data_IF_240461041223
#
_entry.id   IF_240461041223
#
_cell.length_a   1.000
_cell.length_b   1.000
_cell.length_c   1.000
_cell.angle_alpha   90.00
_cell.angle_beta   90.00
_cell.angle_gamma   90.00
#
_symmetry.space_group_name_H-M   'P 1'
#
loop_
_entity.id
_entity.type
_entity.pdbx_description
1 polymer ?
#
# COMPACT_ATOMS: atom_id res chain seq x y z
N UNK A 1 -27.22 -89.69 -29.01
CA UNK A 1 -27.76 -88.59 -29.38
C UNK A 1 -28.77 -87.77 -28.64
N UNK A 2 -28.43 -86.86 -28.18
CA UNK A 2 -29.28 -85.48 -27.80
C UNK A 2 -28.31 -84.95 -26.35
N UNK A 3 -27.27 -83.71 -26.92
CA UNK A 3 -26.43 -82.92 -25.82
C UNK A 3 -27.60 -81.87 -25.68
N UNK A 4 -27.92 -81.61 -24.75
CA UNK A 4 -28.43 -80.09 -23.73
C UNK A 4 -27.39 -79.07 -23.57
N UNK A 5 -27.69 -77.86 -24.41
CA UNK A 5 -26.81 -76.98 -24.46
C UNK A 5 -27.47 -76.28 -23.42
N UNK A 6 -26.60 -75.87 -22.26
CA UNK A 6 -26.35 -74.72 -21.16
C UNK A 6 -25.83 -73.93 -21.68
N UNK A 7 -27.11 -72.86 -22.11
CA UNK A 7 -25.83 -71.17 -22.14
C UNK A 7 -25.96 -70.62 -21.25
N UNK A 8 -24.88 -70.19 -20.67
CA UNK A 8 -24.35 -69.36 -19.35
C UNK A 8 -24.20 -68.08 -19.95
N UNK A 9 -25.60 -67.32 -19.56
CA UNK A 9 -25.81 -65.96 -19.63
C UNK A 9 -24.88 -65.53 -18.23
N UNK A 10 -23.51 -64.74 -18.60
CA UNK A 10 -22.97 -63.83 -17.83
C UNK A 10 -23.28 -62.03 -18.08
N UNK A 11 -24.20 -61.51 -17.32
CA UNK A 11 -24.39 -61.03 -16.87
C UNK A 11 -23.37 -60.00 -16.33
N UNK A 12 -23.02 -58.92 -17.37
CA UNK A 12 -21.78 -58.11 -17.54
C UNK A 12 -22.88 -56.87 -16.77
N UNK A 13 -23.29 -56.52 -15.56
CA UNK A 13 -23.37 -55.17 -14.21
C UNK A 13 -22.11 -54.62 -14.88
N UNK A 14 -22.82 -52.98 -15.60
CA UNK A 14 -21.52 -51.80 -15.70
C UNK A 14 -21.47 -50.94 -14.16
N UNK A 15 -20.53 -51.83 -13.55
CA UNK A 15 -19.97 -50.39 -12.40
C UNK A 15 -20.27 -49.38 -13.11
N UNK A 16 -21.28 -48.54 -12.58
CA UNK A 16 -21.51 -47.00 -12.92
C UNK A 16 -20.46 -46.51 -11.93
N UNK A 17 -19.29 -45.11 -12.66
CA UNK A 17 -18.76 -44.88 -12.05
C UNK A 17 -19.55 -44.11 -10.77
N UNK A 18 -19.58 -43.96 -9.52
CA UNK A 18 -20.28 -42.91 -8.67
C UNK A 18 -19.01 -42.13 -8.56
N UNK A 19 -19.55 -40.73 -9.39
CA UNK A 19 -19.11 -39.28 -9.00
C UNK A 19 -19.04 -39.60 -7.53
N UNK A 20 -17.59 -39.32 -7.11
CA UNK A 20 -17.32 -38.59 -6.31
C UNK A 20 -17.22 -37.36 -6.29
N UNK A 21 -18.49 -36.45 -5.79
CA UNK A 21 -18.75 -35.35 -5.80
C UNK A 21 -17.83 -34.89 -4.27
N UNK A 22 -16.31 -34.18 -4.46
CA UNK A 22 -15.59 -33.65 -3.14
C UNK A 22 -16.38 -32.34 -2.39
N UNK A 23 -17.73 -32.33 -1.51
CA UNK A 23 -18.14 -31.69 -0.87
C UNK A 23 -17.24 -30.80 -0.32
N UNK A 24 -16.75 -29.67 -1.05
CA UNK A 24 -16.16 -28.41 -0.52
C UNK A 24 -16.91 -27.90 0.63
N UNK A 25 -16.32 -28.83 1.80
CA UNK A 25 -16.80 -27.78 3.18
C UNK A 25 -15.65 -27.04 3.41
N UNK A 26 -15.95 -25.74 3.58
CA UNK A 26 -14.90 -25.03 3.65
C UNK A 26 -14.53 -24.97 5.35
N UNK A 27 -13.20 -25.42 5.98
CA UNK A 27 -13.07 -25.43 7.43
C UNK A 27 -12.15 -23.94 7.32
N UNK A 28 -13.34 -22.66 7.56
CA UNK A 28 -12.76 -21.58 7.68
C UNK A 28 -12.10 -20.96 8.91
N UNK A 29 -11.82 -22.24 9.81
CA UNK A 29 -11.52 -21.68 11.19
C UNK A 29 -12.48 -21.33 12.03
N UNK A 30 -14.01 -21.60 11.29
CA UNK A 30 -15.31 -20.91 12.61
C UNK A 30 -15.33 -22.28 13.48
N UNK A 31 -15.38 -22.32 14.40
CA UNK A 31 -15.58 -23.59 15.12
C UNK A 31 -16.82 -23.24 16.50
N UNK A 32 -17.70 -23.81 16.32
CA UNK A 32 -18.79 -23.25 17.13
C UNK A 32 -19.14 -24.99 18.01
N UNK A 33 -18.37 -25.42 19.24
CA UNK A 33 -18.38 -26.37 19.37
C UNK A 33 -20.05 -26.71 20.51
N UNK A 34 -20.27 -25.78 21.13
CA UNK A 34 -21.77 -25.91 20.99
C UNK A 34 -23.10 -24.80 20.76
N UNK A 35 -23.99 -25.18 20.57
CA UNK A 35 -24.86 -24.26 20.44
C UNK A 35 -25.01 -22.64 20.76
N UNK A 36 -24.87 -21.84 20.39
CA UNK A 36 -24.54 -20.02 20.47
C UNK A 36 -25.54 -19.61 21.48
N UNK A 37 -25.01 -18.57 22.32
CA UNK A 37 -25.70 -17.99 23.28
C UNK A 37 -26.40 -16.50 22.39
N UNK A 38 -27.00 -16.70 21.61
CA UNK A 38 -28.04 -15.31 20.36
C UNK A 38 -28.77 -14.89 21.42
N UNK A 39 -28.11 -13.62 21.82
CA UNK A 39 -29.13 -12.14 21.95
C UNK A 39 -29.30 -11.33 20.85
N UNK A 40 -30.68 -11.16 21.04
CA UNK A 40 -31.19 -10.01 20.08
C UNK A 40 -30.47 -9.08 19.90
N UNK A 41 -30.30 -8.22 18.91
CA UNK A 41 -29.93 -7.03 18.67
C UNK A 41 -31.28 -5.65 18.55
N UNK A 42 -31.05 -4.77 19.98
CA UNK A 42 -32.01 -3.78 19.62
C UNK A 42 -32.41 -3.23 19.04
N UNK A 43 -33.58 -3.11 17.99
CA UNK A 43 -34.13 -2.51 16.93
C UNK A 43 -34.22 -3.58 15.85
N UNK A 44 -33.37 -4.78 15.60
CA UNK A 44 -33.11 -5.38 14.58
C UNK A 44 -33.70 -6.52 14.20
N UNK A 45 -34.08 -7.21 14.15
CA UNK A 45 -34.28 -8.55 13.18
C UNK A 45 -33.15 -9.49 13.81
N UNK A 46 -31.74 -9.57 14.21
CA UNK A 46 -30.66 -10.13 13.89
C UNK A 46 -30.61 -10.37 15.20
N UNK A 47 -30.53 -11.69 15.90
CA UNK A 47 -29.58 -12.12 16.83
C UNK A 47 -27.56 -12.01 16.76
N UNK A 48 -27.07 -11.60 17.54
CA UNK A 48 -25.92 -11.92 17.90
C UNK A 48 -24.93 -12.73 19.12
N UNK A 49 -24.22 -13.57 18.55
CA UNK A 49 -23.48 -14.12 20.14
C UNK A 49 -21.93 -13.41 20.75
N UNK A 50 -22.41 -12.68 21.96
CA UNK A 50 -21.40 -11.74 22.16
C UNK A 50 -20.14 -12.47 22.84
N UNK A 51 -19.84 -13.66 22.95
CA UNK A 51 -19.26 -14.79 23.26
C UNK A 51 -18.54 -15.53 22.24
N UNK A 52 -18.59 -15.21 21.01
CA UNK A 52 -18.46 -15.69 19.61
C UNK A 52 -16.72 -15.41 19.52
N UNK A 53 -15.69 -16.47 19.18
CA UNK A 53 -14.60 -16.03 18.84
C UNK A 53 -14.93 -15.64 16.97
N UNK A 54 -16.07 -15.06 16.57
CA UNK A 54 -15.99 -14.69 14.92
C UNK A 54 -17.34 -13.83 15.23
N UNK A 55 -17.38 -13.02 14.15
CA UNK A 55 -18.52 -11.76 13.52
C UNK A 55 -19.95 -12.78 13.42
N UNK A 56 -20.21 -12.90 14.55
CA UNK A 56 -21.38 -14.06 14.59
C UNK A 56 -22.81 -13.68 14.80
N UNK A 57 -24.03 -14.11 13.44
CA UNK A 57 -24.95 -13.48 13.59
C UNK A 57 -26.00 -14.39 13.38
N UNK A 58 -27.78 -14.14 13.53
CA UNK A 58 -28.64 -15.44 13.65
C UNK A 58 -29.27 -14.24 12.52
N UNK A 59 -29.95 -14.83 11.33
CA UNK A 59 -31.11 -13.71 10.61
C UNK A 59 -31.85 -14.05 10.33
N UNK A 60 -33.06 -14.80 9.66
CA UNK A 60 -33.89 -15.07 8.87
C UNK A 60 -33.94 -16.63 8.73
N UNK A 61 -34.01 -16.89 9.99
CA UNK A 61 -33.83 -18.77 9.50
C UNK A 61 -32.29 -19.21 9.44
N UNK A 62 -30.85 -17.84 9.23
CA UNK A 62 -29.38 -18.98 9.02
C UNK A 62 -28.92 -17.83 9.90
N UNK A 63 -27.72 -18.64 10.02
CA UNK A 63 -26.31 -18.47 10.72
C UNK A 63 -25.39 -17.31 10.00
N UNK A 64 -25.48 -16.63 10.28
CA UNK A 64 -23.93 -15.54 9.15
C UNK A 64 -22.70 -15.24 10.28
N UNK A 65 -21.74 -15.40 9.30
CA UNK A 65 -20.50 -15.05 9.74
C UNK A 65 -19.54 -14.30 8.90
N UNK A 66 -19.09 -13.17 9.32
CA UNK A 66 -18.48 -12.40 8.80
C UNK A 66 -16.73 -12.49 9.10
N UNK A 67 -15.89 -13.28 8.53
CA UNK A 67 -14.32 -13.19 8.56
C UNK A 67 -13.84 -13.56 7.79
N UNK A 68 -12.69 -12.88 8.10
CA UNK A 68 -11.63 -12.84 7.25
C UNK A 68 -12.04 -11.87 5.29
N UNK A 69 -13.11 -10.65 5.76
CA UNK A 69 -13.37 -10.13 4.59
C UNK A 69 -15.07 -10.64 4.07
N UNK A 70 -15.32 -12.18 4.48
CA UNK A 70 -15.75 -12.91 3.55
C UNK A 70 -17.67 -13.11 4.44
N UNK A 71 -18.33 -13.16 3.93
CA UNK A 71 -19.53 -13.50 4.69
C UNK A 71 -19.80 -15.01 4.13
N UNK A 72 -20.20 -15.44 5.11
CA UNK A 72 -20.49 -17.26 5.08
C UNK A 72 -21.56 -16.93 5.60
N UNK A 73 -22.83 -18.10 5.42
CA UNK A 73 -24.00 -18.33 5.85
C UNK A 73 -24.15 -20.27 6.19
N UNK A 74 -24.69 -20.38 6.80
CA UNK A 74 -25.00 -21.96 7.16
C UNK A 74 -27.25 -22.07 7.45
N UNK A 75 -27.27 -23.07 7.44
CA UNK A 75 -28.74 -23.37 8.72
C UNK A 75 -28.47 -23.96 9.84
N UNK A 76 -26.67 -24.20 10.05
CA UNK A 76 -26.78 -25.01 11.28
C UNK A 76 -25.32 -24.07 11.82
N UNK A 77 -25.63 -24.10 13.29
CA UNK A 77 -25.24 -23.64 14.03
C UNK A 77 -23.11 -23.28 14.06
N UNK A 78 -22.65 -24.36 13.19
CA UNK A 78 -21.67 -25.33 13.28
C UNK A 78 -21.11 -25.58 11.85
N UNK A 79 -21.92 -24.66 11.12
CA UNK A 79 -21.43 -25.53 8.99
C UNK A 79 -22.48 -26.75 8.97
N UNK A 80 -21.87 -26.64 8.01
CA UNK A 80 -20.77 -26.51 6.97
C UNK A 80 -21.11 -24.67 6.50
N UNK A 81 -20.15 -24.13 6.55
CA UNK A 81 -20.03 -22.48 5.71
C UNK A 81 -20.02 -22.89 4.58
N UNK A 82 -20.91 -21.93 3.63
CA UNK A 82 -21.32 -21.64 2.57
C UNK A 82 -21.01 -19.79 2.56
N UNK A 83 -19.63 -19.67 1.56
CA UNK A 83 -19.89 -18.08 1.06
C UNK A 83 -21.11 -17.56 0.89
N UNK A 84 -20.87 -16.27 0.43
CA UNK A 84 -22.28 -15.40 0.09
C UNK A 84 -21.79 -14.42 -0.24
N UNK A 85 -22.15 -14.15 -1.75
CA UNK A 85 -21.08 -12.86 -2.37
C UNK A 85 -22.12 -11.64 -1.97
N UNK A 86 -21.32 -10.37 -1.95
CA UNK A 86 -21.86 -9.10 -1.47
C UNK A 86 -23.46 -9.29 -1.90
N UNK A 87 -23.54 -9.65 -3.53
CA UNK A 87 -24.66 -9.43 -4.27
C UNK A 87 -25.88 -9.89 -3.79
N UNK A 88 -25.50 -10.88 -2.81
CA UNK A 88 -26.58 -11.72 -2.49
C UNK A 88 -26.70 -11.94 -0.68
N UNK A 89 -25.79 -10.44 -0.37
CA UNK A 89 -26.43 -10.18 0.88
C UNK A 89 -27.75 -9.32 0.97
N UNK A 90 -28.41 -10.12 2.28
CA UNK A 90 -29.58 -9.51 3.48
C UNK A 90 -29.45 -8.31 3.45
N UNK A 91 -30.64 -7.82 4.07
CA UNK A 91 -30.47 -5.94 4.25
C UNK A 91 -30.36 -6.00 5.34
N UNK A 92 -30.69 -6.57 6.70
CA UNK A 92 -30.52 -6.19 7.78
C UNK A 92 -29.70 -7.21 8.29
N UNK A 93 -28.94 -8.22 7.65
CA UNK A 93 -27.28 -8.40 7.83
C UNK A 93 -26.24 -7.06 7.31
N UNK A 94 -26.83 -6.60 6.31
CA UNK A 94 -26.00 -5.59 5.95
C UNK A 94 -26.00 -4.40 7.21
N UNK A 95 -27.56 -4.30 7.66
CA UNK A 95 -27.76 -2.95 8.59
C UNK A 95 -27.18 -3.41 9.96
N UNK A 96 -26.23 -4.15 10.27
CA UNK A 96 -25.86 -4.43 11.79
C UNK A 96 -24.84 -3.45 11.73
N UNK A 97 -25.06 -2.54 13.16
CA UNK A 97 -23.92 -1.49 13.97
C UNK A 97 -23.06 -1.84 14.13
N UNK A 98 -21.91 -1.74 13.53
CA UNK A 98 -20.47 -1.42 13.97
C UNK A 98 -20.20 -2.09 15.69
N UNK A 99 -20.75 -1.82 16.23
CA UNK A 99 -20.35 -2.28 17.78
C UNK A 99 -21.02 -3.84 18.25
N UNK A 100 -21.84 -4.29 17.28
CA UNK A 100 -21.62 -5.91 17.14
C UNK A 100 -20.72 -6.45 16.56
N UNK A 101 -20.43 -6.34 15.78
CA UNK A 101 -19.22 -6.95 15.70
C UNK A 101 -17.98 -7.49 16.71
N UNK A 102 -17.90 -8.68 17.04
CA UNK A 102 -17.10 -9.15 17.93
C UNK A 102 -15.64 -8.70 17.44
N UNK A 103 -15.31 -9.14 16.31
CA UNK A 103 -13.96 -9.18 16.10
C UNK A 103 -14.29 -8.38 14.04
N UNK A 104 -14.33 -6.75 14.87
CA UNK A 104 -14.58 -6.40 13.38
C UNK A 104 -13.40 -5.80 12.67
N UNK A 105 -12.86 -5.94 11.46
CA UNK A 105 -11.61 -6.10 10.58
C UNK A 105 -11.52 -4.48 10.98
N UNK A 106 -9.81 -3.79 10.59
CA UNK A 106 -9.09 -2.95 11.20
C UNK A 106 -10.24 -1.43 10.42
N UNK A 107 -10.40 -1.79 8.98
CA UNK A 107 -11.07 -0.75 8.57
C UNK A 107 -12.51 -0.37 8.80
N UNK A 108 -13.09 -0.80 9.81
CA UNK A 108 -14.24 -0.81 10.80
C UNK A 108 -13.66 0.31 11.95
N UNK A 109 -12.62 0.90 12.43
CA UNK A 109 -12.53 1.64 13.74
C UNK A 109 -12.77 3.06 13.68
N UNK A 110 -12.84 3.00 12.05
CA UNK A 110 -13.25 5.11 11.85
C UNK A 110 -14.70 4.60 11.97
N UNK A 111 -15.83 3.93 11.88
CA UNK A 111 -17.12 3.87 11.46
C UNK A 111 -18.16 4.25 12.31
N UNK A 112 -19.08 4.79 12.91
CA UNK A 112 -19.97 4.96 13.96
C UNK A 112 -20.26 3.56 14.17
N UNK A 113 -20.64 3.96 15.68
CA UNK A 113 -20.44 2.20 16.41
C UNK A 113 -22.12 2.03 16.27
N UNK A 114 -22.67 3.17 16.50
CA UNK A 114 -24.76 2.98 15.84
C UNK A 114 -24.49 2.73 14.56
N UNK A 115 -23.80 2.92 14.03
CA UNK A 115 -24.56 2.76 12.28
C UNK A 115 -24.01 1.53 11.91
N UNK A 116 -24.90 0.54 10.92
CA UNK A 116 -23.90 -0.09 9.79
C UNK A 116 -22.62 0.34 8.92
N UNK A 117 -22.07 -0.51 8.45
CA UNK A 117 -20.83 -0.42 8.12
C UNK A 117 -20.90 -0.16 6.69
N UNK A 118 -19.76 0.70 6.17
CA UNK A 118 -19.94 1.23 4.90
C UNK A 118 -19.55 0.66 3.84
N UNK A 119 -20.66 -0.60 3.63
CA UNK A 119 -20.29 -1.59 2.85
C UNK A 119 -19.91 -0.73 0.84
N UNK A 120 -20.43 0.48 0.78
CA UNK A 120 -19.63 1.04 -0.24
C UNK A 120 -18.49 1.20 -0.56
N UNK A 121 -17.84 1.23 0.45
CA UNK A 121 -16.61 1.84 0.89
C UNK A 121 -15.73 0.87 0.13
N UNK A 122 -15.92 -0.65 0.92
CA UNK A 122 -15.39 -1.40 1.17
C UNK A 122 -15.48 -2.67 -0.31
N UNK A 123 -16.84 -2.55 -1.10
CA UNK A 123 -17.27 -3.54 -2.17
C UNK A 123 -17.39 -2.30 -3.27
N UNK A 124 -16.79 -1.06 -3.55
CA UNK A 124 -16.96 -0.09 -4.66
C UNK A 124 -18.48 0.32 -4.82
N UNK A 125 -18.39 1.37 -5.72
CA UNK A 125 -19.36 2.13 -6.12
C UNK A 125 -20.13 1.36 -7.39
N UNK A 126 -19.70 0.14 -7.82
CA UNK A 126 -20.43 -0.88 -8.85
C UNK A 126 -21.91 -1.52 -7.73
N UNK A 127 -21.09 -2.02 -6.34
CA UNK A 127 -21.91 -2.92 -5.61
C UNK A 127 -23.26 -1.47 -4.93
N UNK A 128 -22.59 -0.70 -4.95
CA UNK A 128 -23.44 0.94 -4.42
C UNK A 128 -24.55 1.09 -4.84
N UNK A 129 -23.99 1.05 -6.47
CA UNK A 129 -25.45 1.20 -7.18
C UNK A 129 -26.34 0.41 -7.65
N UNK A 130 -26.08 -0.55 -7.30
CA UNK A 130 -26.87 -2.13 -7.40
C UNK A 130 -27.59 -2.23 -6.12
N UNK A 131 -27.24 -1.89 -4.93
CA UNK A 131 -27.99 -1.59 -3.81
C UNK A 131 -28.19 -0.02 -3.42
N UNK A 132 -28.86 0.37 -3.86
CA UNK A 132 -29.38 1.97 -3.61
C UNK A 132 -30.41 1.76 -2.97
N UNK A 133 -30.38 2.47 -2.01
CA UNK A 133 -31.41 2.63 -0.51
C UNK A 133 -30.89 1.11 0.36
N UNK A 134 -30.16 0.43 0.41
CA UNK A 134 -29.79 -0.27 0.80
C UNK A 134 -29.64 -0.02 2.98
N UNK A 135 -29.39 1.48 2.92
CA UNK A 135 -28.80 2.43 4.36
C UNK A 135 -30.23 2.67 4.66
N UNK A 136 -31.06 2.93 3.96
CA UNK A 136 -32.26 4.15 4.03
C UNK A 136 -33.73 2.86 4.63
N UNK A 137 -34.25 2.75 5.77
CA UNK A 137 -35.42 2.30 5.85
C UNK A 137 -36.26 2.49 7.13
N UNK A 138 -37.38 2.23 7.10
CA UNK A 138 -38.29 2.64 7.90
C UNK A 138 -38.24 1.61 9.49
N UNK A 139 -37.49 2.62 10.26
CA UNK A 139 -37.63 1.62 11.60
C UNK A 139 -38.87 1.18 12.12
N UNK A 140 -39.90 1.48 11.94
CA UNK A 140 -41.15 1.39 12.49
C UNK A 140 -41.63 0.05 11.07
N UNK A 141 -41.22 -0.23 10.91
CA UNK A 141 -41.15 -1.43 9.42
C UNK A 141 -40.53 -2.58 9.84
N UNK A 142 -39.74 -3.03 10.59
CA UNK A 142 -39.26 -3.75 11.44
C UNK A 142 -39.85 -5.83 11.50
N UNK A 143 -39.48 -6.38 10.82
CA UNK A 143 -40.43 -7.25 10.41
C UNK A 143 -39.92 -8.19 12.07
N UNK A 144 -40.79 -8.72 12.69
CA UNK A 144 -40.70 -9.68 13.78
C UNK A 144 -39.31 -10.66 13.77
N UNK A 145 -38.60 -10.88 14.60
CA UNK A 145 -36.94 -12.06 14.30
C UNK A 145 -37.76 -13.15 14.23
N UNK A 146 -36.62 -14.30 13.29
CA UNK A 146 -37.05 -15.43 13.30
C UNK A 146 -36.84 -16.30 14.68
N UNK A 147 -37.49 -17.15 14.71
CA UNK A 147 -37.44 -18.29 15.90
C UNK A 147 -35.78 -18.58 16.42
N UNK A 148 -35.60 -18.79 17.07
CA UNK A 148 -34.32 -19.55 17.15
C UNK A 148 -34.34 -21.00 17.42
N UNK A 149 -33.50 -21.75 16.49
CA UNK A 149 -33.68 -23.10 16.20
C UNK A 149 -32.96 -24.17 17.61
N UNK A 150 -33.42 -23.70 18.24
CA UNK A 150 -33.44 -24.23 19.63
C UNK A 150 -33.12 -25.98 19.82
N UNK A 151 -34.28 -26.35 18.83
CA UNK A 151 -33.77 -27.83 18.96
C UNK A 151 -32.61 -28.19 18.54
N UNK A 152 -31.72 -27.25 17.69
CA UNK A 152 -30.06 -27.53 17.43
C UNK A 152 -28.83 -27.74 18.95
N UNK A 153 -30.00 -27.27 19.70
CA UNK A 153 -28.81 -27.96 21.09
C UNK A 153 -28.49 -28.95 21.63
N UNK A 154 -29.29 -30.05 21.01
CA UNK A 154 -29.13 -31.30 21.18
C UNK A 154 -28.17 -31.73 20.04
N UNK A 155 -28.05 -31.07 19.71
CA UNK A 155 -26.81 -31.93 18.05
C UNK A 155 -25.32 -31.07 18.93
N UNK A 156 -24.61 -31.69 19.82
CA UNK A 156 -23.21 -31.08 19.53
C UNK A 156 -22.25 -32.06 19.63
N UNK A 157 -20.60 -31.29 19.70
CA UNK A 157 -19.67 -32.34 19.53
C UNK A 157 -19.84 -33.92 18.59
N UNK A 158 -19.99 -34.84 18.70
CA UNK A 158 -20.10 -35.79 18.01
C UNK A 158 -21.42 -36.36 17.59
N UNK A 159 -22.47 -35.90 18.12
CA UNK A 159 -23.97 -35.75 17.64
C UNK A 159 -24.40 -34.80 16.49
N UNK A 160 -23.49 -34.10 16.38
CA UNK A 160 -23.12 -32.98 15.27
C UNK A 160 -23.25 -33.48 14.12
N UNK A 161 -24.68 -33.22 13.03
CA UNK A 161 -24.73 -34.21 12.04
C UNK A 161 -23.83 -33.28 11.13
N UNK A 162 -22.82 -33.73 10.42
CA UNK A 162 -21.61 -33.63 9.09
C UNK A 162 -22.48 -34.01 8.10
N UNK A 163 -23.44 -34.29 7.69
CA UNK A 163 -23.79 -34.35 6.23
C UNK A 163 -25.05 -33.62 6.04
N UNK A 164 -25.35 -32.63 4.65
CA UNK A 164 -26.17 -31.87 4.31
C UNK A 164 -27.08 -32.20 4.44
N UNK A 165 -27.43 -33.99 4.09
CA UNK A 165 -28.72 -33.97 3.65
C UNK A 165 -29.28 -34.57 5.22
N UNK A 166 -28.56 -35.32 6.26
CA UNK A 166 -29.30 -35.62 7.53
C UNK A 166 -29.53 -34.04 8.54
N UNK A 167 -28.75 -32.95 7.92
CA UNK A 167 -29.07 -31.61 8.56
C UNK A 167 -30.15 -31.24 8.34
N UNK A 168 -30.65 -31.19 6.02
CA UNK A 168 -32.07 -30.59 6.08
C UNK A 168 -33.08 -31.56 6.30
N UNK A 169 -32.66 -32.78 6.64
CA UNK A 169 -34.07 -34.06 7.05
C UNK A 169 -34.12 -33.52 8.64
N UNK A 170 -33.32 -33.36 9.31
CA UNK A 170 -33.67 -32.67 10.34
C UNK A 170 -34.07 -31.14 10.39
N UNK A 171 -33.40 -30.35 9.87
CA UNK A 171 -34.11 -29.13 9.67
C UNK A 171 -35.45 -29.07 9.32
N UNK A 172 -36.22 -29.71 8.17
CA UNK A 172 -37.56 -29.86 8.07
C UNK A 172 -38.27 -30.06 8.56
N UNK A 173 -37.73 -31.16 9.18
CA UNK A 173 -39.02 -31.36 10.55
C UNK A 173 -39.06 -30.53 11.73
N UNK A 174 -38.04 -29.94 12.18
CA UNK A 174 -38.03 -29.50 13.33
C UNK A 174 -38.00 -27.70 13.39
N UNK A 175 -37.63 -26.92 12.19
CA UNK A 175 -37.51 -25.95 12.02
C UNK A 175 -38.69 -25.44 10.55
N UNK A 176 -39.89 -24.89 11.10
CA UNK A 176 -41.21 -24.57 10.43
C UNK A 176 -41.10 -22.97 9.89
N UNK A 177 -40.06 -22.34 10.07
CA UNK A 177 -39.74 -20.89 9.68
C UNK A 177 -39.45 -20.65 8.27
N UNK A 178 -40.37 -19.91 7.51
CA UNK A 178 -39.60 -19.75 5.94
C UNK A 178 -38.83 -18.20 6.19
N UNK A 179 -38.04 -18.42 5.42
CA UNK A 179 -37.53 -16.98 5.43
C UNK A 179 -38.31 -16.00 4.79
N UNK A 180 -38.06 -14.90 4.81
CA UNK A 180 -38.98 -13.32 4.33
C UNK A 180 -38.01 -12.44 3.03
N UNK A 181 -36.70 -12.63 3.29
CA UNK A 181 -35.97 -11.87 2.49
C UNK A 181 -35.72 -12.37 0.85
N UNK A 182 -36.23 -12.39 -0.40
CA UNK A 182 -36.14 -12.71 -1.33
C UNK A 182 -34.61 -13.57 -1.87
N UNK A 183 -33.65 -13.08 -1.11
CA UNK A 183 -32.19 -13.42 -1.72
C UNK A 183 -32.13 -14.63 -0.42
N UNK A 184 -32.50 -14.81 0.59
CA UNK A 184 -32.43 -15.86 1.54
C UNK A 184 -33.74 -17.20 0.51
N UNK A 185 -34.20 -16.89 0.08
CA UNK A 185 -35.20 -18.14 -0.23
C UNK A 185 -34.82 -18.73 -1.93
N UNK A 186 -34.41 -17.26 -3.14
CA UNK A 186 -33.96 -17.79 -3.88
C UNK A 186 -32.92 -18.37 -3.77
N UNK A 187 -31.85 -18.59 -2.82
CA UNK A 187 -30.86 -19.40 -2.61
C UNK A 187 -30.64 -20.26 -1.88
N UNK A 188 -31.90 -20.78 -0.95
CA UNK A 188 -32.41 -21.37 0.43
C UNK A 188 -32.15 -23.41 -0.92
N UNK A 189 -31.43 -24.13 -0.47
CA UNK A 189 -31.32 -25.45 -0.78
C UNK A 189 -32.61 -26.20 -0.25
N UNK A 190 -33.59 -25.48 0.76
CA UNK A 190 -34.23 -26.41 1.73
C UNK A 190 -35.97 -26.47 0.57
N UNK A 191 -35.91 -25.64 -0.26
CA UNK A 191 -37.39 -25.78 -1.38
C UNK A 191 -37.03 -26.20 -2.53
N UNK A 192 -35.43 -26.54 -2.68
CA UNK A 192 -34.86 -26.94 -4.22
C UNK A 192 -35.13 -28.59 -4.40
N UNK A 193 -35.36 -29.24 -5.47
CA UNK A 193 -35.10 -30.40 -5.64
C UNK A 193 -33.79 -30.85 -5.65
N UNK A 194 -33.80 -32.62 -5.54
CA UNK A 194 -32.28 -32.98 -5.76
C UNK A 194 -31.65 -32.64 -6.98
N UNK A 195 -31.70 -32.66 -7.83
CA UNK A 195 -30.80 -31.85 -9.13
C UNK A 195 -30.74 -30.58 -9.23
N UNK A 196 -31.62 -29.56 -8.95
CA UNK A 196 -31.17 -28.12 -8.77
C UNK A 196 -30.79 -28.00 -7.45
N UNK A 197 -30.36 -28.51 -6.49
CA UNK A 197 -29.59 -28.34 -5.23
C UNK A 197 -28.65 -29.23 -5.80
N UNK A 198 -28.17 -30.17 -6.05
CA UNK A 198 -26.65 -30.22 -6.74
C UNK A 198 -26.25 -29.24 -7.75
N UNK A 199 -26.92 -28.63 -8.77
CA UNK A 199 -26.86 -28.14 -9.30
C UNK A 199 -26.54 -26.24 -8.88
N UNK A 200 -27.09 -25.91 -7.62
CA UNK A 200 -26.98 -25.09 -7.23
C UNK A 200 -25.63 -24.94 -6.29
N UNK A 201 -25.24 -25.73 -5.45
CA UNK A 201 -24.23 -26.25 -4.87
C UNK A 201 -22.74 -26.39 -5.89
N UNK A 202 -23.03 -27.17 -7.16
CA UNK A 202 -22.19 -26.87 -7.96
C UNK A 202 -21.70 -25.46 -8.83
N UNK A 203 -22.70 -24.61 -9.04
CA UNK A 203 -22.58 -23.21 -9.66
C UNK A 203 -22.47 -22.55 -8.42
N UNK A 204 -22.35 -22.52 -7.43
CA UNK A 204 -21.81 -21.85 -6.02
C UNK A 204 -20.72 -22.36 -5.63
N UNK A 205 -20.01 -23.58 -5.72
CA UNK A 205 -18.35 -23.93 -5.69
C UNK A 205 -17.95 -23.34 -6.64
N UNK A 206 -18.02 -23.35 -7.91
CA UNK A 206 -17.62 -22.70 -9.10
C UNK A 206 -17.22 -21.28 -9.24
N UNK A 207 -18.51 -20.50 -8.39
CA UNK A 207 -18.61 -19.01 -8.23
C UNK A 207 -17.74 -18.36 -7.31
N UNK A 208 -17.76 -18.99 -5.98
CA UNK A 208 -16.58 -19.05 -4.90
C UNK A 208 -15.25 -19.38 -5.37
N UNK A 209 -15.13 -20.31 -5.94
CA UNK A 209 -13.70 -20.32 -6.49
C UNK A 209 -13.02 -19.13 -7.60
N UNK A 210 -14.03 -18.55 -8.54
CA UNK A 210 -13.81 -17.75 -9.33
C UNK A 210 -13.46 -16.50 -8.28
N UNK A 211 -14.18 -16.13 -7.67
CA UNK A 211 -14.21 -15.26 -6.84
C UNK A 211 -12.88 -14.86 -5.45
N UNK A 212 -12.06 -15.85 -5.03
CA UNK A 212 -11.11 -16.35 -4.72
C UNK A 212 -10.01 -16.11 -5.32
N UNK A 213 -9.82 -16.73 -6.54
CA UNK A 213 -8.62 -16.24 -7.63
C UNK A 213 -8.70 -14.99 -7.89
N UNK A 214 -10.06 -14.24 -8.15
CA UNK A 214 -9.95 -12.85 -8.59
C UNK A 214 -9.38 -11.70 -7.16
N UNK A 215 -9.97 -12.33 -6.12
CA UNK A 215 -9.01 -11.13 -4.94
C UNK A 215 -7.77 -11.75 -4.80
N UNK A 216 -7.16 -12.57 -4.74
CA UNK A 216 -5.89 -13.04 -5.07
C UNK A 216 -5.34 -12.37 -6.13
N UNK A 217 -5.63 -12.55 -7.14
CA UNK A 217 -5.03 -11.36 -8.02
C UNK A 217 -4.88 -9.74 -7.87
N UNK A 218 -5.82 -8.77 -7.56
CA UNK A 218 -6.46 -8.31 -7.31
C UNK A 218 -5.36 -7.59 -5.79
N UNK A 219 -5.59 -8.51 -4.75
CA UNK A 219 -4.05 -8.16 -4.14
C UNK A 219 -2.74 -8.39 -4.75
N UNK A 220 -2.12 -8.97 -5.36
CA UNK A 220 -0.88 -9.48 -5.75
C UNK A 220 -0.70 -8.26 -6.63
N UNK A 221 -1.55 -7.72 -7.90
CA UNK A 221 -1.36 -6.13 -8.17
C UNK A 221 -1.44 -4.78 -7.60
N UNK A 222 -2.10 -4.73 -6.90
CA UNK A 222 -2.03 -3.68 -5.80
C UNK A 222 -0.73 -3.74 -5.17
N UNK A 223 0.24 -4.70 -4.81
CA UNK A 223 1.43 -5.22 -3.74
C UNK A 223 2.55 -4.74 -4.98
N UNK A 224 2.19 -5.15 -6.14
CA UNK A 224 2.92 -5.06 -7.10
C UNK A 224 3.47 -3.72 -7.60
N UNK A 225 1.77 -2.77 -8.01
CA UNK A 225 1.83 -1.41 -8.32
C UNK A 225 2.72 -0.35 -6.99
N UNK A 226 2.35 -0.71 -5.58
CA UNK A 226 3.01 -0.27 -4.22
C UNK A 226 4.48 -0.07 -4.47
N UNK A 227 5.37 -1.49 -4.36
CA UNK A 227 6.30 -1.44 -5.07
C UNK A 227 6.87 -0.99 -6.26
N UNK A 228 6.19 -0.89 -7.37
CA UNK A 228 6.86 -0.31 -8.55
C UNK A 228 6.87 1.42 -8.20
N UNK A 229 5.67 1.83 -7.41
CA UNK A 229 5.95 3.10 -6.36
C UNK A 229 7.05 3.61 -6.09
N UNK A 230 7.50 2.78 -5.25
CA UNK A 230 8.52 3.09 -3.96
C UNK A 230 9.66 2.72 -4.88
N UNK A 231 9.74 1.89 -5.77
CA UNK A 231 11.27 1.90 -6.82
C UNK A 231 11.54 2.94 -7.46
N UNK A 232 10.28 4.10 -8.14
CA UNK A 232 10.49 5.15 -8.84
C UNK A 232 10.48 6.54 -7.84
N UNK A 233 10.05 6.12 -6.78
CA UNK A 233 10.61 7.38 -5.54
C UNK A 233 11.71 7.24 -5.07
N UNK A 234 12.44 6.20 -5.10
CA UNK A 234 13.73 5.98 -4.99
C UNK A 234 14.83 6.55 -6.12
N UNK A 235 14.88 6.16 -7.20
CA UNK A 235 15.14 6.75 -8.83
C UNK A 235 15.26 8.02 -8.67
N UNK A 236 14.07 8.63 -8.62
CA UNK A 236 14.10 9.78 -8.63
C UNK A 236 14.56 10.89 -7.36
N UNK A 237 14.84 10.59 -6.70
CA UNK A 237 15.65 10.31 -5.37
C UNK A 237 17.31 10.91 -5.37
N UNK A 238 17.72 9.44 -5.82
CA UNK A 238 18.78 9.20 -6.27
C UNK A 238 19.30 10.47 -7.40
N UNK A 239 18.91 10.68 -8.60
CA UNK A 239 19.07 11.44 -9.72
C UNK A 239 18.94 12.72 -9.17
N UNK A 240 18.37 13.03 -7.86
CA UNK A 240 18.34 14.61 -7.76
C UNK A 240 19.25 14.83 -6.82
N UNK A 241 19.39 13.62 -5.98
CA UNK A 241 21.39 13.76 -5.46
C UNK A 241 22.44 13.80 -5.84
N UNK A 242 22.51 13.06 -7.00
CA UNK A 242 23.32 13.10 -8.09
C UNK A 242 23.69 14.80 -8.62
N UNK A 243 22.29 15.22 -9.44
CA UNK A 243 22.36 16.35 -10.07
C UNK A 243 22.73 17.39 -8.99
N UNK A 244 22.38 17.36 -7.69
CA UNK A 244 23.21 18.19 -6.68
C UNK A 244 24.57 18.22 -6.60
N UNK A 245 25.26 17.15 -6.57
CA UNK A 245 26.30 16.83 -6.25
C UNK A 245 27.05 17.71 -7.02
N UNK A 246 26.79 17.29 -8.81
CA UNK A 246 27.26 17.92 -9.95
C UNK A 246 27.66 19.51 -9.78
N UNK A 247 25.77 19.90 -9.51
CA UNK A 247 26.27 21.60 -9.46
C UNK A 247 26.98 21.98 -8.55
N UNK A 248 27.17 21.24 -7.13
CA UNK A 248 27.99 21.67 -6.45
C UNK A 248 29.56 21.81 -6.35
N UNK A 249 29.92 20.61 -7.47
CA UNK A 249 31.37 20.70 -8.00
C UNK A 249 31.87 21.30 -8.81
N UNK A 250 30.91 21.59 -10.06
CA UNK A 250 31.26 22.43 -10.52
C UNK A 250 30.65 24.23 -9.86
N UNK A 251 29.93 24.46 -9.35
CA UNK A 251 30.58 25.82 -8.44
C UNK A 251 31.51 25.68 -7.91
N UNK A 252 32.22 25.00 -6.67
CA UNK A 252 33.46 24.98 -6.38
C UNK A 252 34.81 24.94 -7.38
N UNK A 253 34.14 24.77 -8.95
CA UNK A 253 35.58 24.34 -9.61
C UNK A 253 35.55 25.92 -10.21
N UNK A 254 34.29 26.58 -10.83
CA UNK A 254 34.32 27.70 -11.09
C UNK A 254 34.90 29.23 -9.92
N UNK A 255 34.98 28.53 -8.96
CA UNK A 255 35.14 29.78 -7.74
C UNK A 255 37.13 29.32 -7.54
N UNK A 256 37.45 28.19 -7.55
CA UNK A 256 38.90 27.88 -7.44
C UNK A 256 39.52 28.42 -8.87
N UNK A 257 38.69 28.60 -10.11
CA UNK A 257 38.97 29.06 -11.13
C UNK A 257 39.58 31.01 -11.00
N UNK A 258 38.36 31.27 -10.60
CA UNK A 258 38.47 32.41 -10.49
C UNK A 258 39.30 33.15 -9.38
N UNK A 259 39.69 32.52 -8.15
CA UNK A 259 40.72 32.80 -7.15
C UNK A 259 42.50 32.54 -8.03
N UNK A 260 42.45 31.51 -8.74
CA UNK A 260 43.66 31.14 -9.82
C UNK A 260 43.41 32.36 -10.50
N UNK A 261 43.18 32.92 -11.15
CA UNK A 261 43.25 34.25 -11.77
C UNK A 261 43.28 35.62 -11.42
N UNK A 262 42.44 35.85 -10.43
CA UNK A 262 43.00 37.06 -9.90
C UNK A 262 44.33 36.76 -9.05
N UNK A 263 45.04 35.66 -8.79
CA UNK A 263 46.21 35.50 -7.83
C UNK A 263 47.06 35.87 -8.98
N UNK A 264 46.98 35.48 -9.92
CA UNK A 264 47.65 35.64 -11.11
C UNK A 264 47.72 37.18 -11.45
N UNK A 265 46.55 37.54 -11.56
CA UNK A 265 46.61 39.19 -11.87
C UNK A 265 47.76 40.15 -10.87
N UNK A 266 47.00 39.66 -9.12
CA UNK A 266 47.71 40.51 -8.41
C UNK A 266 49.38 40.01 -8.55
N UNK A 267 49.83 39.09 -9.04
CA UNK A 267 51.33 38.53 -8.90
C UNK A 267 51.93 39.61 -10.08
N UNK A 268 51.27 39.72 -11.13
CA UNK A 268 51.70 40.44 -12.64
C UNK A 268 51.80 41.50 -12.05
N UNK A 269 50.89 41.95 -11.22
CA UNK A 269 50.64 43.48 -11.07
C UNK A 269 51.78 44.04 -10.19
N UNK A 270 51.95 43.11 -9.27
CA UNK A 270 53.34 43.54 -8.43
C UNK A 270 54.44 43.12 -8.90
N UNK A 271 54.79 42.46 -9.72
CA UNK A 271 55.89 42.24 -10.58
C UNK A 271 56.09 43.52 -11.54
N UNK A 272 54.87 43.98 -12.19
CA UNK A 272 55.16 45.53 -13.00
C UNK A 272 55.57 46.44 -12.00
N UNK A 273 55.07 46.80 -10.86
CA UNK A 273 55.07 47.80 -9.56
C UNK A 273 56.88 48.08 -9.59
N UNK A 274 57.17 46.61 -9.32
CA UNK A 274 58.57 46.43 -9.01
C UNK A 274 59.53 46.54 -10.30
N UNK A 275 59.56 46.74 -11.24
CA UNK A 275 60.21 46.57 -12.43
C UNK A 275 60.28 47.96 -12.83
N UNK A 276 59.12 48.85 -12.52
CA UNK A 276 58.90 50.37 -12.67
C UNK A 276 59.64 50.72 -11.74
N UNK A 277 59.63 50.50 -10.29
CA UNK A 277 60.40 51.12 -9.31
C UNK A 277 61.82 50.84 -9.30
N UNK A 278 62.19 49.19 -10.11
CA UNK A 278 63.79 49.80 -10.16
C UNK A 278 64.01 50.30 -11.23
N UNK A 279 63.42 50.58 -12.41
CA UNK A 279 64.24 51.60 -13.06
C UNK A 279 63.85 52.87 -12.98
N UNK A 280 63.36 53.49 -11.77
CA UNK A 280 63.24 54.71 -11.51
C UNK A 280 64.50 55.32 -10.50
N UNK A 281 64.84 53.48 -9.66
CA UNK A 281 65.70 53.95 -9.14
C UNK A 281 67.10 53.61 -9.88
N UNK A 282 66.94 53.03 -11.15
CA UNK A 282 68.31 53.60 -11.98
C UNK A 282 68.78 54.75 -12.62
N UNK A 283 67.39 55.00 -12.81
CA UNK A 283 67.72 56.94 -13.36
C UNK A 283 68.00 57.97 -12.41
N UNK A 284 67.49 57.55 -10.97
CA UNK A 284 68.01 58.62 -10.15
C UNK A 284 69.38 58.40 -9.93
N UNK A 285 69.94 57.36 -9.82
CA UNK A 285 71.72 56.40 -9.36
C UNK A 285 72.43 57.47 -10.81
N UNK A 286 71.58 57.48 -11.74
CA UNK A 286 72.57 57.67 -13.54
C UNK A 286 72.20 59.12 -13.29
N UNK A 287 71.36 60.16 -12.74
CA UNK A 287 71.07 61.44 -12.67
C UNK A 287 71.88 62.17 -11.57
N UNK A 288 72.22 61.12 -10.70
CA UNK A 288 73.14 61.94 -9.55
C UNK A 288 74.87 61.35 -10.15
N UNK A 289 75.38 59.75 -10.44
CA UNK A 289 76.50 60.08 -10.65
C UNK A 289 76.75 61.34 -12.19
N UNK A 290 76.08 62.01 -13.21
CA UNK A 290 75.97 62.80 -13.95
C UNK A 290 76.07 64.52 -13.15
N UNK A 291 75.63 64.56 -12.20
CA UNK A 291 75.71 65.46 -11.64
C UNK A 291 76.91 65.47 -10.72
N UNK A 292 77.45 64.82 -10.29
CA UNK A 292 78.74 64.46 -9.34
C UNK A 292 79.67 64.79 -10.50
N UNK A 293 79.90 64.03 -12.10
CA UNK A 293 80.92 64.51 -12.78
C UNK A 293 81.05 66.19 -13.23
N UNK A 294 79.77 66.35 -13.90
CA UNK A 294 79.77 67.99 -13.78
C UNK A 294 80.27 68.77 -12.83
N UNK A 295 79.90 68.50 -11.19
CA UNK A 295 80.78 69.34 -10.53
C UNK A 295 82.12 69.04 -10.13
N UNK A 296 82.57 67.97 -10.61
CA UNK A 296 84.16 67.71 -10.57
C UNK A 296 84.35 68.22 -11.80
N UNK A 297 84.03 68.60 -12.67
CA UNK A 297 84.60 69.22 -14.05
C UNK A 297 84.80 70.98 -13.97
N UNK A 298 83.80 71.01 -12.97
CA UNK A 298 83.91 72.91 -12.31
C UNK A 298 84.60 72.79 -11.69
N UNK A 299 84.87 71.88 -10.57
CA UNK A 299 86.27 72.29 -9.94
C UNK A 299 87.56 72.11 -10.35
N UNK A 300 87.57 71.10 -11.34
CA UNK A 300 88.86 71.66 -12.11
C UNK A 300 89.35 72.62 -13.19
N UNK A 301 88.17 72.91 -13.68
CA UNK A 301 88.08 74.28 -14.37
C UNK A 301 88.54 75.68 -13.28
N UNK A 302 87.73 75.93 -12.05
CA UNK A 302 87.89 76.59 -11.42
C UNK A 302 89.78 76.40 -10.92
N UNK A 303 90.63 75.22 -10.50
CA UNK A 303 91.47 75.04 -10.41
C UNK A 303 92.05 75.30 -11.47
N UNK A 304 92.53 75.44 -12.78
CA UNK A 304 92.92 75.82 -13.69
C UNK A 304 92.93 77.02 -13.92
N UNK A 305 92.30 77.76 -13.98
CA UNK A 305 92.04 78.95 -13.71
C UNK A 305 92.54 79.93 -12.32
N UNK A 306 92.42 79.63 -11.35
CA UNK A 306 93.69 79.81 -10.24
C UNK A 306 95.51 79.61 -10.59
N UNK A 307 95.30 78.66 -11.39
CA UNK A 307 96.74 78.16 -12.30
C UNK A 307 97.17 79.59 -12.54
N UNK A 308 96.40 79.61 -13.68
CA UNK A 308 96.73 80.94 -14.17
C UNK A 308 96.64 82.02 -13.67
N UNK A 309 95.66 82.45 -12.79
CA UNK A 309 96.27 83.77 -12.40
C UNK A 309 97.42 84.12 -11.52
N UNK A 310 97.91 82.58 -10.67
CA UNK A 310 98.56 82.66 -10.01
C UNK A 310 100.32 82.88 -10.48
N UNK A 311 99.93 82.00 -11.89
CA UNK A 311 101.39 82.42 -12.95
C UNK A 311 101.59 83.75 -13.58
N UNK A 312 100.18 84.62 -14.03
CA UNK A 312 100.04 85.85 -14.51
C UNK A 312 100.84 86.53 -13.15
N UNK A 313 100.24 86.65 -11.78
CA UNK A 313 101.32 86.90 -10.64
C UNK A 313 102.75 87.18 -10.86
N UNK A 314 103.37 85.59 -10.62
CA UNK A 314 104.52 85.69 -11.06
C UNK A 314 105.33 86.25 -11.90
N UNK A 315 105.00 86.18 -13.14
CA UNK A 315 105.27 87.11 -14.28
C UNK A 315 105.59 88.77 -13.74
N UNK A 316 104.64 89.07 -13.33
CA UNK A 316 104.49 90.88 -12.89
C UNK A 316 105.82 90.92 -11.54
N UNK A 317 106.23 90.21 -10.69
CA UNK A 317 107.16 89.87 -9.65
C UNK A 317 108.52 89.99 -10.66
N UNK A 318 108.91 90.02 -11.85
CA UNK A 318 110.10 89.42 -12.53
C UNK A 318 110.43 91.03 -13.01
N UNK A 319 109.71 92.16 -12.98
CA UNK A 319 110.44 93.06 -13.37
C UNK A 319 110.01 94.64 -12.91
N UNK A 320 109.91 94.10 -11.19
CA UNK A 320 110.95 95.39 -10.47
C UNK A 320 112.18 94.85 -9.93
#
# INVERSE_FOLDING_TARGET
MRYRLIALSILFSPLLPVPVHAEVSISIGINMPAYPRLVLVPGYPVYYDPYASSNYFFYDGMYWVYQDDNWYASYWYNGPWDWVAPEYMPLFVLRIPVRYYRRPPPYFYGWHPDAPPLWGRYWGPDWEEHHRGWDHWDRRAIPPPAPLPVYQREYSGNRYPREREEQRSIQSRHYRYQPREDVIQQHSPLHATPEQQRQYEQRHDQQMQRELSRRQDQQHQQEQLQRQNQQRQQEQSQRQNQQRQQEQSQRQNQQRQQEQSQRQNQQHQQEQLQRQNQQHQQEQLQRQNQQHQQEQLQRQNQQHQQEQLQRQNQQHQQEQ
#
